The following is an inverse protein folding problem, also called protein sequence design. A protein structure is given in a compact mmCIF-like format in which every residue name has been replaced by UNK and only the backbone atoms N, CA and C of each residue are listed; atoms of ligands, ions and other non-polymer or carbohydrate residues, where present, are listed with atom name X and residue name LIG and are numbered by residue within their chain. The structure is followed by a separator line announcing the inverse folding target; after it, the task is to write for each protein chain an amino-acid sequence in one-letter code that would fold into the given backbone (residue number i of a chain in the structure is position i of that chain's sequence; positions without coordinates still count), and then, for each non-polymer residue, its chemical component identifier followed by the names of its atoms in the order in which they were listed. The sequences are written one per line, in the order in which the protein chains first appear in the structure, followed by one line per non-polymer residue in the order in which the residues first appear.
data_IF_542538047946
#
_entry.id   IF_542538047946
#
_cell.length_a   1.000
_cell.length_b   1.000
_cell.length_c   1.000
_cell.angle_alpha   90.00
_cell.angle_beta   90.00
_cell.angle_gamma   90.00
#
_symmetry.space_group_name_H-M   'P 1'
#
loop_
_entity.id
_entity.type
_entity.pdbx_description
1 polymer ?
#
# COMPACT_ATOMS: atom_id res chain seq x y z
N UNK A 1 2.97 12.00 -12.93
CA UNK A 1 2.22 11.81 -11.61
C UNK A 1 1.42 10.62 -12.41
N UNK A 2 0.97 9.62 -11.57
CA UNK A 2 0.19 8.58 -11.71
C UNK A 2 -1.32 8.92 -12.24
N UNK A 3 -2.30 8.45 -12.89
CA UNK A 3 -3.78 8.84 -13.52
C UNK A 3 -4.32 7.49 -13.04
N UNK A 4 -3.86 6.61 -13.04
CA UNK A 4 -4.97 5.36 -12.23
C UNK A 4 -5.17 5.08 -11.05
N UNK A 5 -6.41 4.56 -11.26
CA UNK A 5 -7.68 3.93 -9.98
C UNK A 5 -7.45 2.65 -9.82
N UNK A 6 -6.44 1.42 -10.39
CA UNK A 6 -6.45 0.45 -10.64
C UNK A 6 -6.04 -0.69 -9.24
N UNK A 7 -6.04 -1.50 -9.04
CA UNK A 7 -6.00 -1.99 -7.18
C UNK A 7 -4.41 -2.54 -7.28
N UNK A 8 -3.95 -3.01 -8.40
CA UNK A 8 -1.94 -3.31 -8.08
C UNK A 8 -1.28 -2.08 -8.46
N UNK A 9 -0.47 -2.30 -7.71
CA UNK A 9 1.03 -1.70 -8.01
C UNK A 9 1.42 -1.64 -9.36
N UNK A 10 1.80 -0.21 -9.94
CA UNK A 10 2.41 0.36 -10.76
C UNK A 10 3.33 1.11 -11.34
N UNK A 11 4.04 1.33 -12.29
CA UNK A 11 4.82 2.54 -12.59
C UNK A 11 3.78 3.50 -12.83
N UNK A 12 4.02 4.63 -12.68
CA UNK A 12 3.54 5.82 -13.88
C UNK A 12 3.61 5.75 -14.54
N UNK A 13 2.65 6.13 -15.75
CA UNK A 13 2.71 6.66 -17.29
C UNK A 13 3.79 5.47 -17.90
N UNK A 14 4.20 6.13 -19.02
CA UNK A 14 5.04 5.06 -20.33
C UNK A 14 6.36 5.04 -19.98
N UNK A 15 6.83 5.99 -19.36
CA UNK A 15 8.37 6.10 -18.75
C UNK A 15 8.51 5.63 -17.30
N UNK A 16 8.04 5.80 -16.54
CA UNK A 16 7.68 5.81 -15.18
C UNK A 16 8.49 7.24 -14.60
N UNK A 17 8.66 7.23 -13.11
CA UNK A 17 9.18 7.95 -12.75
C UNK A 17 10.30 7.45 -11.62
N UNK A 18 10.80 5.96 -11.58
CA UNK A 18 11.23 4.96 -10.79
C UNK A 18 10.51 4.57 -9.47
N UNK A 19 8.98 5.16 -9.36
CA UNK A 19 8.12 4.81 -7.88
C UNK A 19 7.21 3.45 -8.32
N UNK A 20 7.17 2.77 -7.55
CA UNK A 20 5.58 2.28 -7.49
C UNK A 20 4.47 2.68 -7.21
N UNK A 21 3.48 2.55 -7.47
CA UNK A 21 2.33 3.90 -7.30
C UNK A 21 1.49 2.48 -6.53
N UNK A 22 0.36 2.61 -5.51
CA UNK A 22 -0.69 1.82 -5.44
C UNK A 22 -1.83 3.35 -4.85
N UNK A 23 -2.61 2.68 -5.72
CA UNK A 23 -4.02 3.70 -5.24
C UNK A 23 -4.47 2.84 -4.48
N UNK A 24 -5.15 4.00 -3.25
CA UNK A 24 -5.96 3.92 -1.89
C UNK A 24 -6.74 4.40 -2.02
N UNK A 25 -6.99 5.33 -1.74
CA UNK A 25 -8.62 6.09 -2.19
C UNK A 25 -8.58 7.47 -2.88
N UNK A 26 -10.02 8.03 -3.47
CA UNK A 26 -9.74 9.03 -4.23
C UNK A 26 -10.37 10.51 -3.02
N UNK A 27 -9.94 11.45 -2.86
CA UNK A 27 -10.39 12.40 -2.03
C UNK A 27 -11.31 13.23 -2.98
N UNK A 28 -12.93 13.51 -2.21
CA UNK A 28 -13.37 14.44 -2.83
C UNK A 28 -13.36 16.15 -3.61
N UNK A 29 -13.67 16.72 -4.09
CA UNK A 29 -13.65 17.61 -4.21
C UNK A 29 -13.91 19.00 -3.21
N UNK A 30 -15.05 18.94 -2.40
CA UNK A 30 -15.40 19.12 -1.70
C UNK A 30 -14.63 18.98 0.17
N UNK A 31 -14.07 18.19 -0.06
CA UNK A 31 -13.20 17.51 1.35
C UNK A 31 -11.48 18.39 1.15
N UNK A 32 -11.22 19.18 -0.43
CA UNK A 32 -9.62 19.39 -0.51
C UNK A 32 -10.08 20.54 -0.15
N UNK A 33 -10.86 21.16 -0.72
CA UNK A 33 -11.37 22.60 -0.01
C UNK A 33 -11.38 23.07 1.05
N UNK A 34 -12.22 21.65 2.09
CA UNK A 34 -12.17 22.64 3.66
C UNK A 34 -11.14 22.27 4.24
N UNK A 35 -10.43 20.76 3.75
CA UNK A 35 -9.89 20.35 5.05
C UNK A 35 -8.14 20.06 4.66
N UNK A 36 -8.12 20.05 3.17
CA UNK A 36 -6.40 19.87 2.43
C UNK A 36 -6.14 21.40 3.02
N UNK A 37 -4.43 20.91 3.52
CA UNK A 37 -3.84 22.03 3.91
C UNK A 37 -2.28 21.33 3.72
N UNK A 38 -0.93 22.09 4.13
CA UNK A 38 0.00 21.62 3.89
C UNK A 38 0.69 20.76 5.23
N UNK A 39 -0.31 20.89 6.16
CA UNK A 39 -0.03 19.78 7.55
C UNK A 39 -1.08 18.62 7.54
N UNK A 40 -2.51 18.69 7.20
CA UNK A 40 -3.59 17.92 7.25
C UNK A 40 -4.14 17.64 5.32
N UNK A 41 -4.54 15.84 5.32
CA UNK A 41 -5.37 15.57 4.37
C UNK A 41 -6.73 14.80 4.55
N UNK A 42 -7.64 15.21 3.87
CA UNK A 42 -8.88 14.48 4.32
C UNK A 42 -8.62 12.96 4.41
N UNK A 43 -9.42 11.74 5.13
CA UNK A 43 -9.38 10.92 5.18
C UNK A 43 -10.62 10.46 5.42
N UNK A 44 -10.59 8.83 5.06
CA UNK A 44 -12.31 8.75 5.20
C UNK A 44 -12.53 8.30 6.51
N UNK A 45 -13.91 9.04 6.83
CA UNK A 45 -14.03 8.85 8.71
C UNK A 45 -13.83 7.44 9.35
N UNK A 46 -14.47 6.18 8.35
CA UNK A 46 -14.72 5.21 8.81
C UNK A 46 -14.25 4.18 7.52
N UNK A 47 -13.12 3.22 7.37
CA UNK A 47 -12.76 2.93 6.56
C UNK A 47 -12.90 1.62 6.06
N UNK A 48 -13.48 0.86 7.40
CA UNK A 48 -14.00 -0.46 7.37
C UNK A 48 -15.44 -0.99 6.70
N UNK A 49 -16.08 0.72 6.72
CA UNK A 49 -17.32 0.49 6.02
C UNK A 49 -17.95 1.88 4.84
N UNK A 50 -16.47 2.36 4.42
CA UNK A 50 -16.27 3.10 3.22
C UNK A 50 -16.78 2.21 2.19
N UNK A 51 -17.79 2.26 1.65
CA UNK A 51 -18.70 1.78 0.39
C UNK A 51 -17.72 2.13 -0.86
N UNK A 52 -17.24 3.34 -1.23
CA UNK A 52 -16.61 3.91 -1.76
C UNK A 52 -15.43 3.11 -2.94
N UNK A 53 -14.76 3.13 -1.56
CA UNK A 53 -13.52 2.54 -1.41
C UNK A 53 -13.42 1.16 -0.77
N UNK A 54 -14.09 -0.02 -1.21
CA UNK A 54 -14.56 -0.98 -0.65
C UNK A 54 -13.59 -1.85 -1.06
N UNK A 55 -13.57 -2.13 -2.75
CA UNK A 55 -12.59 -2.62 -3.33
C UNK A 55 -11.47 -2.20 -3.29
N UNK A 56 -10.46 -1.36 -3.21
CA UNK A 56 -8.84 -1.24 -2.47
C UNK A 56 -8.95 -2.11 -1.11
N UNK A 57 -9.54 -1.99 0.13
CA UNK A 57 -9.72 -3.08 0.97
C UNK A 57 -9.94 -4.68 0.92
N UNK A 58 -10.87 -5.02 -0.11
CA UNK A 58 -10.85 -6.36 -0.55
C UNK A 58 -9.54 -6.78 -1.45
N UNK A 59 -8.99 -5.91 -1.45
CA UNK A 59 -7.79 -6.34 -2.74
C UNK A 59 -6.19 -6.01 -1.62
N UNK A 60 -6.50 -5.88 -0.34
CA UNK A 60 -5.60 -5.53 0.65
C UNK A 60 -5.50 -6.79 1.08
N UNK A 61 -4.86 -8.05 0.25
CA UNK A 61 -4.65 -9.35 0.51
C UNK A 61 -4.45 -9.99 1.66
N UNK A 62 -3.89 -11.15 2.31
CA UNK A 62 -3.63 -11.32 3.06
C UNK A 62 -2.53 -11.15 3.47
N UNK A 63 -2.12 -10.74 5.12
CA UNK A 63 -0.51 -10.21 5.53
C UNK A 63 0.65 -10.84 5.19
N UNK A 64 1.33 -10.41 4.60
CA UNK A 64 2.45 -10.49 3.71
C UNK A 64 2.36 -11.38 2.74
N UNK A 65 1.22 -10.73 1.82
CA UNK A 65 1.17 -11.13 0.44
C UNK A 65 2.01 -10.03 -0.43
N UNK A 66 3.00 -10.59 -1.04
CA UNK A 66 3.91 -10.14 -1.86
C UNK A 66 3.36 -9.34 -3.22
N UNK A 67 3.57 -8.03 -3.83
CA UNK A 67 2.91 -7.28 -4.53
C UNK A 67 4.17 -6.62 -5.80
N UNK A 68 5.30 -6.25 -5.13
CA UNK A 68 6.37 -5.61 -5.79
C UNK A 68 8.12 -6.42 -5.51
N UNK A 69 8.83 -6.68 -6.22
CA UNK A 69 10.28 -6.91 -6.64
C UNK A 69 10.85 -5.79 -7.25
N UNK A 70 11.84 -4.83 -6.87
CA UNK A 70 12.65 -4.10 -7.29
C UNK A 70 13.75 -4.45 -7.69
N UNK A 71 14.51 -4.24 -8.93
CA UNK A 71 16.06 -4.83 -9.35
C UNK A 71 16.87 -3.66 -8.88
N UNK A 72 17.49 -4.09 -8.07
CA UNK A 72 18.52 -3.06 -7.47
C UNK A 72 20.03 -3.21 -8.05
N UNK A 73 20.85 -4.23 -8.90
CA UNK A 73 21.25 -4.84 -9.55
C UNK A 73 20.96 -6.25 -11.05
N UNK A 74 21.01 -5.65 -12.15
CA UNK A 74 20.28 -6.53 -13.18
C UNK A 74 21.12 -8.06 -13.55
N UNK A 75 22.31 -7.66 -12.85
CA UNK A 75 23.20 -9.20 -13.23
C UNK A 75 23.95 -8.49 -14.34
N UNK A 76 24.95 -9.77 -15.17
CA UNK A 76 25.57 -10.09 -15.90
C UNK A 76 25.86 -11.86 -16.17
N UNK A 77 25.57 -11.74 -17.45
CA UNK A 77 25.52 -13.45 -17.86
C UNK A 77 24.34 -13.93 -17.15
N UNK A 78 23.32 -13.75 -16.96
CA UNK A 78 22.06 -14.23 -16.46
C UNK A 78 21.44 -14.72 -17.12
N UNK A 79 21.35 -16.03 -17.09
CA UNK A 79 20.62 -17.18 -17.92
C UNK A 79 20.81 -17.32 -19.16
N UNK A 80 19.97 -17.57 -20.15
CA UNK A 80 19.65 -17.22 -21.26
C UNK A 80 19.12 -16.31 -22.07
N UNK A 81 20.05 -15.07 -22.77
CA UNK A 81 19.64 -13.97 -23.75
C UNK A 81 18.16 -14.45 -24.13
N UNK A 82 17.17 -12.71 -23.91
CA UNK A 82 16.07 -13.66 -24.63
C UNK A 82 15.08 -14.20 -23.99
N UNK A 83 15.08 -14.47 -22.74
CA UNK A 83 14.25 -15.86 -21.66
C UNK A 83 13.55 -15.07 -20.80
N UNK A 84 12.29 -15.96 -20.99
CA UNK A 84 10.96 -15.27 -19.73
C UNK A 84 11.11 -16.89 -18.76
N UNK A 85 11.54 -16.60 -17.70
CA UNK A 85 11.38 -17.66 -16.34
C UNK A 85 10.01 -17.57 -15.87
N UNK A 86 9.13 -18.12 -16.28
CA UNK A 86 8.29 -18.20 -14.84
C UNK A 86 8.07 -18.92 -13.83
N UNK A 87 7.50 -18.68 -12.79
CA UNK A 87 7.28 -19.64 -11.42
C UNK A 87 8.44 -19.82 -10.57
N UNK A 88 9.14 -18.80 -11.00
CA UNK A 88 10.50 -18.17 -10.54
C UNK A 88 10.00 -18.05 -8.46
N UNK A 89 10.31 -19.02 -7.79
CA UNK A 89 10.19 -19.15 -6.17
C UNK A 89 10.58 -17.95 -5.58
N UNK A 90 9.76 -17.23 -4.53
CA UNK A 90 10.66 -16.48 -3.95
C UNK A 90 10.84 -17.03 -2.16
N UNK A 91 11.67 -17.16 -2.02
CA UNK A 91 11.64 -17.72 -0.27
C UNK A 91 11.61 -16.81 0.57
N UNK A 92 11.69 -17.41 1.84
CA UNK A 92 11.48 -16.43 3.24
C UNK A 92 10.48 -17.70 4.04
N UNK A 93 9.98 -16.34 5.12
CA UNK A 93 9.44 -17.05 6.52
C UNK A 93 7.80 -17.50 5.54
N UNK A 94 7.55 -16.75 4.76
CA UNK A 94 6.06 -16.88 4.21
C UNK A 94 5.91 -18.25 2.85
N UNK A 95 4.99 -18.64 1.70
CA UNK A 95 4.59 -19.81 1.24
C UNK A 95 3.87 -19.41 0.06
N UNK A 96 4.27 -19.89 -1.12
CA UNK A 96 3.06 -20.11 -2.18
C UNK A 96 3.54 -18.70 -3.03
N UNK A 97 4.62 -17.37 -2.79
CA UNK A 97 4.94 -16.56 -4.05
C UNK A 97 5.87 -17.25 -4.94
N UNK A 98 5.50 -16.33 -6.04
CA UNK A 98 6.05 -17.03 -7.33
C UNK A 98 6.25 -15.94 -7.95
N UNK A 99 7.23 -15.47 -8.66
CA UNK A 99 7.73 -14.72 -10.00
C UNK A 99 7.91 -14.79 -11.43
N UNK A 100 7.72 -13.80 -12.28
CA UNK A 100 8.58 -13.93 -13.80
C UNK A 100 9.45 -13.09 -14.00
N UNK A 101 10.48 -13.54 -14.70
CA UNK A 101 11.88 -13.03 -14.61
C UNK A 101 11.90 -13.03 -15.92
N UNK A 102 12.47 -12.02 -16.45
CA UNK A 102 12.78 -11.45 -18.13
C UNK A 102 14.31 -11.34 -18.20
N UNK A 103 14.63 -12.15 -18.93
CA UNK A 103 16.12 -11.60 -19.34
C UNK A 103 16.56 -10.98 -20.65
N UNK A 104 17.10 -9.56 -20.75
CA UNK A 104 17.19 -9.31 -22.36
C UNK A 104 18.84 -9.88 -22.88
N UNK A 105 17.94 -9.16 -24.38
CA UNK A 105 19.84 -10.00 -25.23
C UNK A 105 20.86 -9.87 -24.92
N UNK A 106 20.89 -8.92 -23.92
CA UNK A 106 22.43 -8.68 -23.18
C UNK A 106 22.51 -9.68 -21.78
N UNK A 107 21.80 -10.71 -21.84
CA UNK A 107 21.61 -11.82 -20.61
C UNK A 107 21.86 -10.75 -19.59
N UNK A 108 21.11 -9.57 -18.83
CA UNK A 108 20.65 -9.05 -17.82
C UNK A 108 19.12 -9.04 -17.74
N UNK A 109 18.62 -9.13 -16.53
CA UNK A 109 17.54 -8.97 -15.53
C UNK A 109 16.96 -7.91 -16.53
N UNK A 110 15.86 -7.83 -17.33
CA UNK A 110 15.11 -6.58 -17.87
C UNK A 110 14.28 -6.36 -16.79
N UNK A 111 12.81 -7.36 -16.56
CA UNK A 111 11.78 -7.27 -15.51
C UNK A 111 11.06 -8.22 -14.12
N UNK A 112 10.88 -8.28 -13.31
CA UNK A 112 10.52 -8.82 -12.48
C UNK A 112 9.10 -8.69 -12.19
N UNK A 113 7.85 -9.65 -12.25
CA UNK A 113 6.61 -9.18 -11.92
C UNK A 113 6.11 -10.99 -11.22
N UNK A 114 5.79 -10.12 -9.82
CA UNK A 114 5.10 -11.24 -8.83
C UNK A 114 3.92 -11.43 -9.43
N UNK A 115 4.08 -13.26 -9.79
CA UNK A 115 3.04 -13.74 -10.83
C UNK A 115 2.24 -14.76 -9.46
N UNK A 116 2.22 -14.71 -8.37
CA UNK A 116 2.05 -15.19 -7.06
C UNK A 116 2.30 -14.32 -6.22
N UNK A 117 1.78 -13.54 -4.96
CA UNK A 117 1.86 -13.07 -4.07
C UNK A 117 2.22 -14.16 -2.87
N UNK A 118 1.64 -14.96 -2.70
CA UNK A 118 1.73 -15.88 -1.51
C UNK A 118 1.28 -15.72 -0.34
N UNK A 119 1.59 -16.06 1.13
CA UNK A 119 1.31 -15.43 1.92
C UNK A 119 1.92 -15.47 3.17
N UNK A 120 2.18 -14.55 4.54
CA UNK A 120 2.72 -14.98 5.79
C UNK A 120 4.12 -14.24 5.18
N UNK A 121 4.53 -13.81 4.51
CA UNK A 121 5.70 -13.31 4.68
C UNK A 121 5.90 -12.01 5.15
N UNK A 122 7.56 -11.84 6.04
CA UNK A 122 7.77 -10.40 6.68
C UNK A 122 9.55 -10.25 5.89
N UNK A 123 9.60 -11.20 5.22
CA UNK A 123 11.12 -11.38 4.55
C UNK A 123 10.88 -11.96 3.19
N UNK A 124 11.86 -11.92 2.41
CA UNK A 124 11.97 -12.48 0.83
C UNK A 124 13.06 -12.30 0.59
N UNK A 125 13.45 -13.41 -0.31
CA UNK A 125 14.30 -13.34 -1.58
C UNK A 125 13.87 -13.81 -2.72
N UNK A 126 13.90 -13.56 -3.92
CA UNK A 126 14.18 -14.04 -5.54
C UNK A 126 14.88 -15.26 -5.50
N UNK A 127 14.52 -16.40 -5.24
CA UNK A 127 15.38 -17.69 -6.07
C UNK A 127 15.64 -18.38 -7.44
N UNK A 128 16.66 -17.42 -7.76
CA UNK A 128 16.77 -18.05 -9.78
C UNK A 128 17.50 -19.03 -9.59
N UNK A 129 18.23 -19.62 -8.26
CA UNK A 129 18.92 -20.80 -8.44
C UNK A 129 17.87 -22.41 -8.43
N UNK A 130 16.83 -21.92 -8.14
CA UNK A 130 15.86 -23.11 -8.17
C UNK A 130 15.66 -23.60 -9.44
N UNK A 131 15.80 -22.39 -10.18
CA UNK A 131 15.42 -22.49 -11.39
C UNK A 131 16.73 -22.87 -12.35
N UNK A 132 18.05 -22.73 -12.01
CA UNK A 132 19.02 -22.88 -12.67
C UNK A 132 19.69 -21.60 -13.56
N UNK A 133 18.68 -20.43 -13.00
CA UNK A 133 19.44 -19.46 -13.93
C UNK A 133 20.50 -18.51 -12.24
N UNK A 134 21.71 -19.00 -13.30
CA UNK A 134 23.14 -18.10 -12.56
C UNK A 134 23.64 -16.98 -13.41
N UNK A 135 24.26 -16.60 -13.20
CA UNK A 135 24.73 -15.46 -13.62
C UNK A 135 26.44 -15.40 -13.64
N UNK A 136 27.46 -14.78 -14.10
CA UNK A 136 28.90 -14.35 -13.93
C UNK A 136 29.06 -13.45 -12.48
N UNK A 137 28.05 -12.31 -13.32
CA UNK A 137 27.64 -11.66 -11.90
C UNK A 137 26.04 -11.49 -11.29
N UNK A 138 25.99 -12.10 -10.01
CA UNK A 138 24.73 -12.17 -9.67
C UNK A 138 23.88 -11.15 -9.61
N UNK A 139 22.71 -10.99 -10.20
CA UNK A 139 21.81 -9.98 -10.12
C UNK A 139 21.09 -9.46 -8.16
N UNK A 140 20.96 -8.95 -8.63
CA UNK A 140 20.31 -8.21 -6.94
C UNK A 140 18.55 -7.96 -6.82
N UNK A 141 18.10 -7.96 -5.89
CA UNK A 141 16.60 -8.07 -5.96
C UNK A 141 16.06 -7.17 -4.53
N UNK A 142 14.95 -6.49 -4.26
CA UNK A 142 14.31 -5.87 -3.20
C UNK A 142 12.98 -6.47 -3.49
N UNK A 143 12.34 -7.39 -2.15
CA UNK A 143 11.32 -7.66 -2.34
C UNK A 143 10.84 -6.77 -1.07
N UNK A 144 9.76 -5.98 -1.87
CA UNK A 144 8.71 -5.12 -1.14
C UNK A 144 8.18 -6.01 0.33
N UNK A 145 8.02 -5.79 1.54
CA UNK A 145 6.71 -6.29 1.88
C UNK A 145 5.79 -5.74 2.28
N UNK A 146 4.43 -5.92 1.92
CA UNK A 146 3.26 -4.97 2.29
C UNK A 146 3.24 -4.52 3.70
N UNK A 147 2.30 -3.73 4.37
CA UNK A 147 1.86 -3.54 5.79
C UNK A 147 1.35 -4.43 5.74
N UNK A 148 1.00 -4.71 7.56
CA UNK A 148 -0.25 -6.04 7.83
C UNK A 148 -1.51 -5.56 6.97
N UNK A 149 -1.90 -6.64 6.57
CA UNK A 149 -3.36 -6.89 5.78
C UNK A 149 -3.35 -6.52 4.48
N UNK A 150 -1.88 -5.72 3.80
CA UNK A 150 -1.99 -5.88 2.97
C UNK A 150 -2.04 -4.17 2.44
N UNK A 151 -1.20 -3.88 1.51
CA UNK A 151 -2.11 -2.35 1.19
C UNK A 151 -3.11 -1.76 0.91
N UNK A 152 -3.74 -0.76 1.74
CA UNK A 152 -5.30 -0.30 1.54
C UNK A 152 -5.90 -1.26 2.50
N UNK A 153 -5.43 -1.99 3.71
CA UNK A 153 -6.14 -2.69 4.66
C UNK A 153 -6.53 -1.85 5.98
N UNK A 154 -5.63 -0.84 6.20
CA UNK A 154 -5.57 0.13 7.09
C UNK A 154 -4.67 1.51 6.61
N UNK A 155 -5.61 2.31 6.14
CA UNK A 155 -4.65 3.58 4.98
C UNK A 155 -4.40 4.80 6.94
N UNK A 156 -5.06 4.56 7.61
CA UNK A 156 -4.72 5.46 8.66
C UNK A 156 -2.89 5.19 9.00
N UNK A 157 -2.58 3.93 9.63
CA UNK A 157 -1.40 3.64 9.74
C UNK A 157 -0.52 3.44 8.28
N UNK A 158 -1.32 2.79 7.46
CA UNK A 158 -0.61 3.26 5.63
C UNK A 158 0.06 4.85 5.70
N UNK A 159 -0.86 5.72 5.96
CA UNK A 159 -0.38 7.16 6.04
C UNK A 159 0.59 7.66 6.79
N UNK A 160 0.68 6.60 8.12
CA UNK A 160 1.96 7.50 9.22
C UNK A 160 1.42 8.47 9.97
N UNK A 161 0.24 8.60 10.15
CA UNK A 161 -0.57 9.92 10.59
C UNK A 161 -0.46 9.85 12.02
N UNK A 162 -0.05 10.39 13.31
CA UNK A 162 0.01 10.45 14.75
C UNK A 162 -1.32 11.37 15.52
N UNK A 163 -1.50 12.27 14.73
CA UNK A 163 -2.85 12.98 14.79
C UNK A 163 -3.75 13.08 14.08
N UNK A 164 -4.98 13.24 14.24
CA UNK A 164 -5.93 13.45 13.43
C UNK A 164 -7.20 14.76 14.00
N UNK A 165 -7.48 15.64 12.82
CA UNK A 165 -8.40 16.53 13.20
C UNK A 165 -9.79 15.93 12.78
N UNK A 166 -10.63 16.17 14.24
CA UNK A 166 -12.27 15.94 13.79
C UNK A 166 -12.67 17.20 13.79
N UNK A 167 -13.34 17.47 12.59
CA UNK A 167 -14.26 18.05 12.23
C UNK A 167 -15.73 17.83 12.80
N UNK A 168 -16.53 18.68 13.80
CA UNK A 168 -17.87 18.33 13.35
C UNK A 168 -18.86 19.50 13.31
N UNK A 169 -19.55 19.34 12.96
CA UNK A 169 -20.74 20.81 13.32
C UNK A 169 -21.82 20.02 13.60
N UNK A 170 -22.25 21.03 14.92
CA UNK A 170 -23.15 20.60 16.10
C UNK A 170 -24.45 21.19 15.51
N UNK A 171 -25.68 20.51 14.99
CA UNK A 171 -26.52 21.40 14.79
C UNK A 171 -27.74 20.78 15.56
N UNK A 172 -28.11 21.85 16.53
CA UNK A 172 -28.94 22.38 17.78
C UNK A 172 -30.23 22.13 16.65
N UNK A 173 -31.18 20.94 16.81
CA UNK A 173 -32.17 20.51 16.52
C UNK A 173 -33.31 20.30 17.55
N UNK A 174 -34.76 20.75 17.15
CA UNK A 174 -35.76 20.96 18.54
C UNK A 174 -35.95 19.32 18.92
N UNK A 175 -35.95 18.38 17.63
CA UNK A 175 -36.80 17.05 17.76
C UNK A 175 -35.18 16.13 18.28
N UNK A 176 -34.43 16.54 18.60
CA UNK A 176 -33.16 16.00 18.47
C UNK A 176 -31.54 16.77 18.85
N UNK A 177 -32.03 16.96 20.54
CA UNK A 177 -31.24 17.62 21.43
C UNK A 177 -30.55 17.11 22.04
N UNK A 178 -29.43 16.90 21.07
CA UNK A 178 -27.97 16.05 21.45
C UNK A 178 -26.92 16.78 22.04
N UNK A 179 -27.14 18.32 22.55
CA UNK A 179 -26.84 19.12 23.63
C UNK A 179 -27.47 20.30 23.78
N UNK A 180 -27.24 20.42 24.90
CA UNK A 180 -27.70 21.42 25.77
C UNK A 180 -27.45 22.85 25.47
N UNK A 181 -28.71 23.68 25.05
CA UNK A 181 -28.84 25.12 24.42
C UNK A 181 -28.41 25.89 25.74
N UNK A 182 -27.51 26.82 25.12
CA UNK A 182 -26.68 27.88 26.11
C UNK A 182 -25.45 27.54 26.35
N UNK A 183 -24.98 26.62 26.53
CA UNK A 183 -23.59 26.17 26.06
C UNK A 183 -22.47 26.93 25.23
N UNK A 184 -21.75 27.56 25.78
CA UNK A 184 -20.64 28.00 24.75
C UNK A 184 -19.55 26.98 24.80
N UNK A 185 -18.84 26.67 23.47
CA UNK A 185 -17.70 25.77 23.40
C UNK A 185 -16.25 26.89 23.33
N UNK A 186 -16.27 26.41 24.94
CA UNK A 186 -14.84 27.37 25.30
C UNK A 186 -13.85 26.97 24.77
N UNK A 187 -13.42 25.49 23.93
CA UNK A 187 -12.08 24.76 23.82
C UNK A 187 -12.34 24.43 22.30
N UNK A 188 -11.74 23.99 21.91
CA UNK A 188 -10.92 23.36 20.46
C UNK A 188 -10.31 22.66 20.93
N UNK A 189 -9.59 21.43 20.62
CA UNK A 189 -8.55 20.47 21.02
C UNK A 189 -8.24 19.64 19.93
N UNK A 190 -7.12 19.03 20.06
CA UNK A 190 -6.48 17.87 18.86
C UNK A 190 -6.32 16.53 19.79
N UNK A 191 -7.13 15.40 18.99
CA UNK A 191 -7.11 14.16 20.13
C UNK A 191 -5.48 13.23 19.32
N UNK A 192 -4.39 12.97 20.24
CA UNK A 192 -3.47 12.55 20.00
C UNK A 192 -4.00 11.21 20.10
N UNK A 193 -3.52 9.96 19.31
CA UNK A 193 -3.65 8.51 19.25
C UNK A 193 -4.82 8.31 19.72
N UNK A 194 -6.29 8.60 18.34
CA UNK A 194 -7.32 8.12 19.09
C UNK A 194 -7.58 6.54 19.21
N UNK A 195 -8.56 6.05 20.08
CA UNK A 195 -8.87 4.48 19.88
C UNK A 195 -10.06 4.69 19.85
N UNK A 196 -10.84 3.39 18.86
CA UNK A 196 -12.01 2.47 18.66
C UNK A 196 -12.59 2.56 20.29
N UNK A 197 -13.94 2.54 20.42
CA UNK A 197 -14.79 2.41 21.69
C UNK A 197 -14.30 0.96 21.76
N UNK A 198 -14.14 0.85 23.24
CA UNK A 198 -13.91 -0.63 23.37
C UNK A 198 -12.79 -1.68 22.63
N UNK A 199 -11.98 -0.57 22.43
CA UNK A 199 -10.49 -1.35 21.58
C UNK A 199 -9.16 -0.69 22.29
N UNK A 200 -8.12 -1.63 22.59
CA UNK A 200 -6.88 -1.12 22.35
C UNK A 200 -6.28 -1.28 21.09
N UNK A 201 -6.54 -0.93 20.19
CA UNK A 201 -6.29 -0.50 18.96
C UNK A 201 -6.64 0.44 19.09
N UNK A 202 -5.72 1.54 18.14
CA UNK A 202 -5.16 2.96 17.82
C UNK A 202 -6.08 3.48 16.57
N UNK A 203 -6.89 4.28 16.40
CA UNK A 203 -7.08 4.26 15.08
C UNK A 203 -6.32 5.11 14.21
N UNK A 204 -5.32 5.66 14.42
CA UNK A 204 -4.31 6.15 13.71
C UNK A 204 -2.62 6.06 14.59
N UNK A 205 -2.27 4.55 14.07
CA UNK A 205 -0.84 4.07 14.41
C UNK A 205 -0.06 3.69 13.42
#
# INVERSE_FOLDING_TARGET
EPTFTDLEPRAAGTSGDGYIWKYLYTISPSDIVKFDSTNYMPVPQDWETNTNDASVRKNAASSGQLKVITITHRGVGVGTANQTHTKVPIKGDGSGAEATVVVNNDAKVESVTVSSGGSGYTFGTLDLEAKGITGTTSPAFDVIIPPQGGHGADIYRELGSYNVLLYSRIENDTDNPDFVTGNQIAQVGVIESPQAYNSDSNLAS
#
